data_IF_598128476247
#
_entry.id   IF_598128476247
#
_cell.length_a   1.000
_cell.length_b   1.000
_cell.length_c   1.000
_cell.angle_alpha   90.00
_cell.angle_beta   90.00
_cell.angle_gamma   90.00
#
_symmetry.space_group_name_H-M   'P 1'
#
loop_
_entity.id
_entity.type
_entity.pdbx_description
1 polymer ?
#
# COMPACT_ATOMS: atom_id res chain seq x y z
N UNK A 1 -79.72 -11.71 -25.99
CA UNK A 1 -79.30 -13.06 -26.68
C UNK A 1 -78.11 -12.92 -27.21
N UNK A 2 -77.34 -13.95 -27.48
CA UNK A 2 -75.64 -14.68 -27.98
C UNK A 2 -74.79 -14.32 -26.19
N UNK A 3 -74.24 -14.93 -25.59
CA UNK A 3 -73.79 -16.19 -25.94
C UNK A 3 -71.99 -16.31 -25.57
N UNK A 4 -71.74 -16.48 -24.65
CA UNK A 4 -70.46 -17.01 -24.06
C UNK A 4 -69.77 -17.55 -25.19
N UNK A 5 -68.07 -17.50 -25.25
CA UNK A 5 -67.33 -17.96 -25.04
C UNK A 5 -66.01 -17.45 -24.50
N UNK A 6 -65.65 -18.36 -23.16
CA UNK A 6 -64.64 -18.66 -22.18
C UNK A 6 -63.26 -19.40 -22.95
N UNK A 7 -62.39 -19.08 -22.87
CA UNK A 7 -60.62 -19.62 -23.57
C UNK A 7 -60.29 -19.74 -22.08
N UNK A 8 -60.19 -20.97 -21.43
CA UNK A 8 -59.29 -21.01 -20.20
C UNK A 8 -57.72 -21.35 -20.97
N UNK A 9 -57.01 -20.72 -20.64
CA UNK A 9 -55.31 -20.73 -21.25
C UNK A 9 -55.56 -21.69 -19.57
N UNK A 10 -54.51 -22.89 -19.59
CA UNK A 10 -53.93 -23.81 -18.30
C UNK A 10 -52.34 -23.56 -18.92
N UNK A 11 -51.86 -22.85 -18.11
CA UNK A 11 -50.35 -22.75 -18.01
C UNK A 11 -49.99 -23.15 -17.08
N UNK A 12 -49.34 -24.59 -17.43
CA UNK A 12 -48.33 -25.88 -16.97
C UNK A 12 -47.20 -25.13 -16.47
N UNK A 13 -47.27 -24.91 -15.05
CA UNK A 13 -46.21 -25.01 -14.18
C UNK A 13 -44.75 -26.37 -14.12
N UNK A 14 -43.99 -26.11 -14.99
CA UNK A 14 -42.73 -26.71 -14.92
C UNK A 14 -41.85 -26.61 -13.22
N UNK A 15 -41.61 -27.87 -12.27
CA UNK A 15 -41.09 -27.42 -11.88
C UNK A 15 -39.61 -27.40 -12.01
N UNK A 16 -39.04 -26.30 -11.76
CA UNK A 16 -37.21 -25.86 -11.71
C UNK A 16 -37.02 -26.50 -10.74
N UNK A 17 -36.00 -27.57 -10.90
CA UNK A 17 -34.89 -28.66 -10.25
C UNK A 17 -34.32 -27.31 -10.14
N UNK A 18 -33.65 -26.93 -8.94
CA UNK A 18 -32.69 -26.57 -8.95
C UNK A 18 -31.51 -27.38 -8.09
N UNK A 19 -30.15 -28.05 -9.29
CA UNK A 19 -29.33 -28.54 -8.78
C UNK A 19 -28.45 -27.47 -8.34
N UNK A 20 -28.26 -27.73 -6.92
CA UNK A 20 -27.25 -27.05 -5.83
C UNK A 20 -26.00 -27.74 -6.44
N UNK A 21 -25.27 -26.85 -7.24
CA UNK A 21 -24.31 -26.88 -7.83
C UNK A 21 -23.27 -27.30 -6.47
N UNK A 22 -22.27 -28.54 -5.92
CA UNK A 22 -21.49 -28.40 -4.89
C UNK A 22 -20.98 -27.09 -4.51
N UNK A 23 -20.65 -26.17 -3.94
CA UNK A 23 -20.08 -25.31 -3.69
C UNK A 23 -18.59 -25.85 -3.13
N UNK A 24 -17.91 -26.36 -4.55
CA UNK A 24 -16.55 -26.73 -3.42
C UNK A 24 -15.63 -24.96 -3.14
N UNK A 25 -15.59 -25.61 -1.98
CA UNK A 25 -14.61 -24.44 -1.15
C UNK A 25 -13.24 -24.18 -1.53
N UNK A 26 -13.06 -23.67 -2.50
CA UNK A 26 -11.36 -23.35 -3.22
C UNK A 26 -11.03 -22.23 -2.98
N UNK A 27 -11.62 -21.07 -1.91
CA UNK A 27 -11.30 -20.47 -1.53
C UNK A 27 -9.41 -20.07 -1.10
N UNK A 28 -9.34 -20.92 -0.66
CA UNK A 28 -7.87 -21.51 -0.38
C UNK A 28 -6.49 -21.23 -1.96
N UNK A 29 -7.30 -21.04 -3.09
CA UNK A 29 -6.31 -21.22 -4.22
C UNK A 29 -6.19 -19.54 -4.31
N UNK A 30 -6.99 -18.68 -3.96
CA UNK A 30 -6.91 -17.66 -4.13
C UNK A 30 -6.35 -16.86 -3.27
N UNK A 31 -5.59 -17.32 -2.25
CA UNK A 31 -5.21 -16.44 -1.17
C UNK A 31 -3.49 -17.08 -1.48
N UNK A 32 -3.64 -18.27 -2.07
CA UNK A 32 -2.05 -18.62 -2.29
C UNK A 32 -1.50 -18.50 -3.12
N UNK A 33 -1.95 -17.76 -4.55
CA UNK A 33 -0.85 -17.22 -5.34
C UNK A 33 -0.18 -15.58 -5.11
N UNK A 34 -0.91 -14.78 -4.26
CA UNK A 34 -0.21 -14.16 -3.51
C UNK A 34 0.72 -13.74 -2.46
N UNK A 35 0.34 -14.90 -1.26
CA UNK A 35 1.35 -15.57 -0.41
C UNK A 35 2.63 -15.96 -1.05
N UNK A 36 2.49 -16.64 -2.36
CA UNK A 36 3.23 -17.71 -2.77
C UNK A 36 4.34 -16.40 -3.44
N UNK A 37 4.02 -15.39 -3.71
CA UNK A 37 4.66 -14.26 -4.87
C UNK A 37 5.14 -13.01 -3.51
N UNK A 38 4.67 -12.54 -2.65
CA UNK A 38 5.37 -11.79 -1.55
C UNK A 38 6.66 -11.70 -1.58
N UNK A 39 6.86 -10.67 -1.49
CA UNK A 39 8.21 -10.27 -1.31
C UNK A 39 9.07 -10.28 0.29
N UNK A 40 7.85 -9.66 1.18
CA UNK A 40 8.66 -9.96 2.35
C UNK A 40 7.99 -11.28 2.71
N UNK A 41 8.63 -12.37 2.17
CA UNK A 41 8.64 -14.21 2.94
C UNK A 41 8.90 -13.84 4.74
N UNK A 42 7.93 -14.37 5.25
CA UNK A 42 8.95 -14.71 6.16
C UNK A 42 10.36 -15.64 6.47
N UNK A 43 11.03 -15.27 6.96
CA UNK A 43 12.87 -16.35 6.98
C UNK A 43 13.49 -16.41 8.54
N UNK A 44 13.70 -17.31 8.52
CA UNK A 44 14.55 -17.70 9.87
C UNK A 44 16.27 -17.65 9.53
N UNK A 45 16.69 -17.01 8.19
CA UNK A 45 17.70 -17.13 7.67
C UNK A 45 17.77 -16.87 6.26
N UNK A 46 18.96 -16.35 5.46
CA UNK A 46 19.35 -15.36 4.47
C UNK A 46 18.87 -16.75 3.02
N UNK A 47 19.00 -17.85 3.51
CA UNK A 47 18.74 -19.05 2.30
C UNK A 47 17.07 -19.25 2.01
N UNK A 48 16.50 -18.73 3.39
CA UNK A 48 14.91 -19.30 2.64
C UNK A 48 14.42 -18.20 1.66
N UNK A 49 15.26 -16.91 1.52
CA UNK A 49 15.31 -15.77 0.73
C UNK A 49 15.49 -16.13 -0.81
N UNK A 50 16.33 -17.33 -1.53
CA UNK A 50 16.72 -17.40 -2.58
C UNK A 50 16.04 -17.13 -4.17
N UNK A 51 14.69 -16.61 -4.04
CA UNK A 51 13.67 -16.77 -4.95
C UNK A 51 13.36 -15.08 -5.31
N UNK A 52 13.73 -14.07 -4.55
CA UNK A 52 13.61 -12.68 -4.34
C UNK A 52 14.46 -12.31 -5.91
N UNK A 53 13.95 -11.10 -6.28
CA UNK A 53 14.76 -10.23 -7.45
C UNK A 53 15.71 -9.66 -6.36
N UNK A 54 17.09 -9.84 -7.20
CA UNK A 54 18.33 -8.90 -6.46
C UNK A 54 18.25 -7.73 -7.50
N UNK A 55 18.71 -6.40 -6.82
CA UNK A 55 19.11 -5.39 -7.19
C UNK A 55 21.01 -5.81 -7.54
N UNK A 56 21.35 -5.07 -8.42
CA UNK A 56 22.99 -5.56 -9.00
C UNK A 56 23.83 -4.93 -7.63
N UNK A 57 24.79 -5.86 -7.45
CA UNK A 57 25.57 -5.91 -6.73
C UNK A 57 24.94 -6.14 -5.01
N UNK A 58 23.81 -6.61 -4.99
CA UNK A 58 23.19 -7.42 -4.08
C UNK A 58 23.36 -8.82 -3.84
N UNK A 59 23.05 -9.17 -2.47
CA UNK A 59 22.89 -10.40 -1.98
C UNK A 59 21.74 -10.36 -1.05
N UNK A 60 21.05 -11.68 -0.90
CA UNK A 60 19.96 -12.28 -0.10
C UNK A 60 20.05 -11.71 1.45
N UNK A 61 19.33 -10.88 2.35
CA UNK A 61 19.14 -11.09 3.91
C UNK A 61 17.93 -11.29 4.63
N UNK A 62 17.89 -12.04 5.91
CA UNK A 62 16.90 -12.38 6.85
C UNK A 62 17.02 -11.01 7.24
N UNK A 63 16.23 -10.33 7.30
CA UNK A 63 16.44 -9.07 8.36
C UNK A 63 14.97 -8.68 9.17
N UNK A 64 15.03 -8.73 10.21
CA UNK A 64 14.03 -8.49 11.25
C UNK A 64 12.69 -9.60 11.42
N UNK A 65 13.20 -11.06 10.36
CA UNK A 65 12.30 -12.20 10.45
C UNK A 65 11.56 -12.00 9.07
N UNK A 66 12.05 -11.33 7.94
CA UNK A 66 11.29 -11.36 6.63
C UNK A 66 12.86 -10.97 5.37
N UNK A 67 12.44 -11.65 4.83
CA UNK A 67 13.47 -11.52 3.30
C UNK A 67 13.66 -10.32 2.67
N UNK A 68 14.66 -9.74 2.93
CA UNK A 68 15.40 -8.19 2.14
C UNK A 68 16.60 -8.49 1.49
N UNK A 69 17.07 -7.33 0.91
CA UNK A 69 18.27 -7.85 0.04
C UNK A 69 19.19 -6.46 0.68
N UNK A 70 20.96 -7.26 0.90
CA UNK A 70 22.05 -6.44 1.47
C UNK A 70 22.77 -6.05 0.07
N UNK A 71 23.65 -4.83 0.57
CA UNK A 71 24.57 -4.74 -0.65
C UNK A 71 25.95 -5.63 -0.65
N UNK A 72 26.92 -6.08 -1.54
CA UNK A 72 27.70 -6.97 -1.64
C UNK A 72 28.66 -5.98 -1.20
N UNK A 73 29.89 -6.43 -0.42
CA UNK A 73 31.10 -5.82 -0.12
C UNK A 73 31.60 -4.44 -0.76
N UNK A 74 32.28 -3.52 -0.74
CA UNK A 74 32.39 -2.12 -1.30
C UNK A 74 30.91 -1.61 -2.08
N UNK A 75 30.24 -2.02 -1.59
CA UNK A 75 28.69 -1.08 -1.95
C UNK A 75 28.21 -0.96 -0.53
N UNK A 76 27.07 0.71 -0.93
CA UNK A 76 26.24 1.04 0.14
C UNK A 76 24.98 1.26 -0.28
N UNK A 77 23.67 0.48 0.35
CA UNK A 77 22.26 0.91 0.12
C UNK A 77 22.35 2.70 -0.11
N UNK A 78 22.00 2.49 -1.27
CA UNK A 78 21.50 4.03 -2.11
C UNK A 78 19.89 4.14 -2.08
N UNK A 79 19.01 4.40 -2.15
CA UNK A 79 17.31 4.21 -2.43
C UNK A 79 17.64 2.97 -2.99
N UNK A 80 17.26 2.29 -3.92
CA UNK A 80 17.10 1.20 -4.65
C UNK A 80 18.27 0.45 -5.57
N UNK A 81 19.74 0.99 -5.11
CA UNK A 81 20.55 0.68 -6.21
C UNK A 81 21.77 0.28 -4.59
N UNK A 82 23.12 -0.69 -4.96
CA UNK A 82 24.03 -0.50 -4.53
C UNK A 82 25.13 0.12 -5.00
N UNK A 83 25.79 1.22 -4.21
CA UNK A 83 26.33 2.19 -5.18
C UNK A 83 27.61 1.98 -4.55
N UNK A 84 28.82 1.79 -5.06
CA UNK A 84 30.36 1.19 -4.74
C UNK A 84 30.36 2.54 -3.80
N UNK A 85 31.20 2.19 -2.39
CA UNK A 85 31.63 3.53 -1.60
C UNK A 85 33.21 3.50 -2.12
N UNK A 86 33.21 5.01 -3.04
CA UNK A 86 34.75 5.61 -3.48
C UNK A 86 35.83 4.72 -2.21
N UNK A 87 36.52 4.12 -2.06
CA UNK A 87 37.70 4.13 -1.85
C UNK A 87 38.22 5.40 -1.63
N UNK A 88 38.06 6.46 -0.57
CA UNK A 88 38.97 7.88 -0.41
C UNK A 88 40.35 7.51 -0.23
N UNK A 89 41.38 7.07 -1.14
CA UNK A 89 42.71 6.87 -1.55
C UNK A 89 43.40 8.49 -1.37
N UNK A 90 43.78 8.83 -0.55
CA UNK A 90 44.96 9.93 -0.30
C UNK A 90 45.27 10.64 -1.32
N UNK A 91 44.73 12.15 -0.65
CA UNK A 91 45.89 12.93 -1.33
C UNK A 91 46.29 13.53 0.02
N UNK A 92 47.70 13.53 0.29
CA UNK A 92 48.18 13.61 2.20
C UNK A 92 48.72 15.25 1.62
N UNK A 93 48.64 16.21 2.99
CA UNK A 93 49.51 16.94 3.30
C UNK A 93 49.20 17.08 4.97
N UNK A 94 50.31 16.76 5.76
CA UNK A 94 50.20 16.74 7.54
C UNK A 94 50.17 18.65 7.45
N UNK A 95 49.67 18.32 9.03
CA UNK A 95 49.92 19.33 9.94
C UNK A 95 49.69 18.69 11.47
N UNK A 96 49.71 18.93 12.24
CA UNK A 96 49.51 18.93 13.75
C UNK A 96 48.58 19.61 14.79
N UNK A 97 48.06 19.35 15.38
CA UNK A 97 47.84 19.89 16.71
C UNK A 97 47.34 19.47 17.72
N UNK A 98 47.68 19.08 18.95
CA UNK A 98 46.93 18.74 19.91
C UNK A 98 45.63 19.14 20.31
N UNK A 99 44.77 19.34 21.15
CA UNK A 99 43.97 19.31 21.80
C UNK A 99 42.99 18.76 22.88
N UNK A 100 43.22 17.96 23.60
CA UNK A 100 41.95 17.49 24.23
C UNK A 100 41.08 18.39 24.85
N UNK A 101 39.48 18.63 24.41
CA UNK A 101 38.39 18.85 25.28
C UNK A 101 37.80 17.71 25.54
N UNK A 102 36.87 16.66 26.41
CA UNK A 102 36.73 16.83 27.62
C UNK A 102 34.62 17.52 27.68
N UNK A 103 34.18 15.91 27.65
CA UNK A 103 32.70 15.68 27.51
C UNK A 103 31.47 17.27 27.32
N UNK A 104 30.22 16.73 27.15
CA UNK A 104 29.44 17.22 27.17
C UNK A 104 28.44 16.52 27.14
N UNK A 105 27.34 16.00 27.29
CA UNK A 105 25.73 15.62 27.24
C UNK A 105 25.02 15.37 25.87
N UNK A 106 24.36 14.27 26.15
CA UNK A 106 23.11 14.24 26.14
C UNK A 106 22.18 14.93 24.87
N UNK A 107 21.69 13.98 24.13
CA UNK A 107 20.53 14.24 23.66
C UNK A 107 19.27 12.73 22.92
N UNK A 108 19.38 12.35 23.78
CA UNK A 108 18.40 10.74 23.57
C UNK A 108 16.81 11.90 23.21
N UNK A 109 16.72 12.13 21.77
CA UNK A 109 15.44 12.60 21.34
C UNK A 109 15.03 11.24 21.17
N UNK A 110 13.73 11.06 22.64
CA UNK A 110 13.43 10.21 23.18
C UNK A 110 11.35 11.08 22.29
N UNK A 111 11.36 10.14 20.74
CA UNK A 111 10.14 10.35 20.23
C UNK A 111 9.27 9.14 20.88
N UNK A 112 8.64 10.37 22.42
CA UNK A 112 7.45 9.45 22.12
C UNK A 112 6.66 9.43 21.51
N UNK A 113 6.10 8.03 21.28
CA UNK A 113 4.65 7.63 20.67
C UNK A 113 3.66 8.34 21.73
N UNK A 114 3.13 9.40 20.70
CA UNK A 114 1.69 10.13 20.80
C UNK A 114 0.78 9.40 20.22
N UNK A 115 0.15 8.27 20.95
CA UNK A 115 -0.21 7.38 20.10
C UNK A 115 -2.08 7.66 20.37
N UNK A 116 -2.27 8.43 20.69
CA UNK A 116 -3.52 8.84 21.39
C UNK A 116 -4.11 10.12 20.54
N UNK A 117 -3.57 10.81 19.62
CA UNK A 117 -4.05 11.88 19.06
C UNK A 117 -4.42 11.96 17.65
N UNK A 118 -4.25 10.86 17.00
CA UNK A 118 -4.26 10.65 15.39
C UNK A 118 -5.77 10.45 15.15
N UNK A 119 -6.35 9.49 16.04
CA UNK A 119 -7.71 9.28 16.13
C UNK A 119 -8.80 10.21 15.47
N UNK A 120 -8.82 11.23 16.68
CA UNK A 120 -9.47 12.70 17.20
C UNK A 120 -9.80 13.36 15.68
N UNK A 121 -8.58 13.53 14.96
CA UNK A 121 -8.46 14.30 13.58
C UNK A 121 -9.16 13.52 12.41
N UNK A 122 -9.28 12.37 12.34
CA UNK A 122 -9.84 11.34 11.32
C UNK A 122 -11.46 10.98 11.65
N UNK A 123 -11.54 11.08 13.22
CA UNK A 123 -13.06 11.02 13.23
C UNK A 123 -13.43 12.69 13.09
N UNK A 124 -12.68 13.66 13.70
CA UNK A 124 -13.58 15.21 13.33
C UNK A 124 -13.69 15.30 11.94
N UNK A 125 -13.06 14.36 10.48
CA UNK A 125 -13.10 14.69 9.28
C UNK A 125 -14.69 13.60 9.06
N UNK A 126 -15.32 13.12 9.94
CA UNK A 126 -16.54 12.20 9.99
C UNK A 126 -16.34 10.30 9.31
N UNK A 127 -14.82 10.34 9.34
CA UNK A 127 -14.28 8.76 8.86
C UNK A 127 -14.48 7.82 10.32
N UNK A 128 -15.02 6.52 9.85
CA UNK A 128 -15.19 6.38 11.21
C UNK A 128 -14.88 4.43 10.59
N UNK A 129 -14.09 4.30 9.32
CA UNK A 129 -13.47 3.11 9.40
C UNK A 129 -11.88 3.33 8.97
N UNK A 130 -10.87 2.48 8.95
CA UNK A 130 -9.58 2.25 9.10
C UNK A 130 -8.99 3.10 10.15
N UNK A 131 -9.92 2.98 11.33
CA UNK A 131 -9.50 3.58 12.33
C UNK A 131 -8.21 2.89 13.17
N UNK A 132 -7.12 3.58 13.48
CA UNK A 132 -6.23 3.16 14.85
C UNK A 132 -4.94 2.47 13.41
N UNK A 133 -4.40 1.64 13.94
CA UNK A 133 -3.21 0.65 13.50
C UNK A 133 -4.00 0.08 12.20
N UNK A 134 -3.99 0.08 11.02
CA UNK A 134 -4.18 -0.75 9.97
C UNK A 134 -2.93 -2.15 10.26
N UNK A 135 -3.09 -3.48 10.20
CA UNK A 135 -2.02 -4.24 9.89
C UNK A 135 -2.57 -5.28 9.49
N UNK A 136 -1.29 -6.31 8.74
CA UNK A 136 -1.35 -7.09 7.73
C UNK A 136 -2.34 -6.55 6.40
N UNK A 137 -2.38 -5.44 5.98
CA UNK A 137 -2.38 -4.78 4.67
C UNK A 137 -0.97 -5.44 3.79
N UNK A 138 -1.72 -5.67 2.73
CA UNK A 138 -1.11 -6.14 1.57
C UNK A 138 -1.06 -4.54 0.99
N UNK A 139 0.42 -4.23 0.30
CA UNK A 139 0.15 -2.98 -0.48
C UNK A 139 0.92 -3.35 -1.88
N UNK A 140 -0.22 -3.56 -2.97
CA UNK A 140 -0.08 -3.36 -4.09
C UNK A 140 0.31 -2.50 -5.21
N UNK A 141 0.78 -2.31 -6.21
CA UNK A 141 0.58 -0.90 -6.55
C UNK A 141 0.13 -0.45 -8.14
N UNK A 142 -0.36 0.46 -8.77
CA UNK A 142 -0.89 0.54 -9.58
C UNK A 142 0.38 2.32 -10.62
N UNK A 143 0.22 1.85 -12.05
CA UNK A 143 0.52 3.79 -13.04
C UNK A 143 -1.06 4.56 -12.91
N UNK A 144 -0.77 5.94 -12.70
CA UNK A 144 -1.80 6.42 -12.36
C UNK A 144 -2.21 7.12 -13.70
N UNK A 145 -1.83 6.94 -14.69
CA UNK A 145 -2.58 6.64 -16.58
C UNK A 145 -2.35 5.43 -17.05
N UNK A 146 -2.76 4.51 -16.65
CA UNK A 146 -3.03 3.33 -17.25
C UNK A 146 -3.61 2.76 -17.80
N UNK A 147 -4.25 1.85 -18.91
CA UNK A 147 -5.38 1.33 -19.71
C UNK A 147 -5.58 -0.32 -18.79
N UNK A 148 -4.20 -0.70 -17.91
CA UNK A 148 -4.14 -2.16 -17.43
C UNK A 148 -4.88 -1.87 -15.67
N UNK A 149 -4.66 -0.52 -15.43
CA UNK A 149 -4.78 -0.18 -13.87
C UNK A 149 -5.82 0.63 -13.99
N UNK A 150 -7.04 0.56 -15.13
CA UNK A 150 -8.04 1.67 -15.26
C UNK A 150 -8.23 2.70 -14.81
N UNK A 151 -6.79 3.41 -14.86
CA UNK A 151 -6.43 5.31 -14.43
C UNK A 151 -5.98 5.70 -15.94
N UNK A 152 -6.59 7.08 -16.00
CA UNK A 152 -6.54 8.06 -16.75
C UNK A 152 -5.93 8.83 -16.72
N UNK A 153 -4.72 9.66 -15.65
CA UNK A 153 -4.21 10.82 -15.09
C UNK A 153 -5.02 11.16 -14.57
N UNK A 154 -6.19 11.26 -14.31
CA UNK A 154 -6.82 12.01 -13.15
C UNK A 154 -8.27 11.18 -11.75
N UNK A 155 -7.37 11.11 -10.92
CA UNK A 155 -7.94 10.55 -9.57
C UNK A 155 -9.03 10.40 -9.45
N UNK A 156 -10.01 9.03 -8.71
CA UNK A 156 -11.26 9.25 -8.11
C UNK A 156 -11.47 10.68 -7.30
N UNK A 157 -10.34 10.99 -6.61
CA UNK A 157 -10.40 12.32 -6.04
C UNK A 157 -10.92 13.41 -6.60
N UNK A 158 -10.98 13.48 -8.28
CA UNK A 158 -10.77 14.87 -9.22
C UNK A 158 -10.01 15.65 -9.18
N UNK A 159 -8.48 15.19 -9.04
CA UNK A 159 -7.57 15.89 -9.46
C UNK A 159 -6.47 15.33 -10.66
N UNK A 160 -5.50 15.73 -11.39
CA UNK A 160 -4.89 15.10 -11.78
C UNK A 160 -3.46 14.34 -11.76
N UNK A 161 -3.08 13.52 -11.77
CA UNK A 161 -2.24 12.83 -10.73
C UNK A 161 -1.07 12.29 -11.93
N UNK A 162 -0.09 12.25 -11.19
CA UNK A 162 1.11 11.26 -12.00
C UNK A 162 1.88 9.86 -11.07
N UNK A 163 2.57 9.37 -11.49
CA UNK A 163 3.65 8.56 -10.94
C UNK A 163 4.33 9.18 -10.09
N UNK A 164 4.70 10.13 -10.17
CA UNK A 164 5.39 10.99 -8.72
C UNK A 164 4.85 11.27 -8.00
N UNK A 165 3.00 11.18 -7.92
CA UNK A 165 2.04 11.51 -6.62
C UNK A 165 2.27 10.70 -5.75
N UNK A 166 2.92 11.09 -4.43
CA UNK A 166 2.80 10.19 -2.74
C UNK A 166 1.40 9.92 -2.58
N UNK A 167 0.96 9.36 -3.31
CA UNK A 167 -0.83 9.13 -3.24
C UNK A 167 -0.79 7.23 -2.87
N UNK A 168 -1.67 6.69 -2.68
CA UNK A 168 -2.23 5.36 -2.33
C UNK A 168 -4.27 5.27 -2.44
N UNK A 169 -4.45 3.99 -2.58
CA UNK A 169 -5.80 3.86 -2.87
C UNK A 169 -6.55 2.93 -1.89
N UNK A 170 -7.49 3.05 -1.34
CA UNK A 170 -7.95 2.24 -0.30
C UNK A 170 -9.27 2.10 -0.88
N UNK A 171 -9.64 0.87 0.05
CA UNK A 171 -11.19 0.00 -0.81
C UNK A 171 -12.17 1.35 -0.79
N UNK A 172 -12.73 1.10 -1.95
CA UNK A 172 -13.82 2.04 -2.70
C UNK A 172 -14.82 1.50 -1.88
N UNK A 173 -14.89 0.71 -1.99
CA UNK A 173 -16.83 0.27 -1.39
C UNK A 173 -16.59 0.44 0.65
N UNK A 174 -15.17 0.01 1.01
CA UNK A 174 -15.38 0.62 2.41
C UNK A 174 -15.65 2.25 2.63
N UNK A 175 -14.91 3.04 2.03
CA UNK A 175 -15.15 4.45 2.21
C UNK A 175 -16.71 5.00 1.29
N UNK A 176 -17.33 4.43 0.64
CA UNK A 176 -18.24 4.44 0.14
C UNK A 176 -19.73 4.13 1.17
N UNK A 177 -19.26 2.66 1.83
CA UNK A 177 -20.11 2.56 3.27
C UNK A 177 -20.31 3.31 4.16
N UNK A 178 -18.41 4.19 4.67
CA UNK A 178 -18.77 4.61 5.67
C UNK A 178 -19.71 6.32 5.39
N UNK A 179 -19.51 6.46 4.12
CA UNK A 179 -19.93 7.92 3.87
C UNK A 179 -21.65 7.61 3.18
N UNK A 180 -22.30 6.47 3.83
CA UNK A 180 -23.87 5.56 3.00
C UNK A 180 -23.93 5.76 1.96
N UNK A 181 -23.02 5.49 1.15
CA UNK A 181 -22.83 5.32 -0.18
C UNK A 181 -22.99 6.48 -1.56
N UNK A 182 -22.68 7.66 -0.56
CA UNK A 182 -22.45 8.98 -0.79
C UNK A 182 -21.03 9.16 -1.49
N UNK A 183 -21.02 9.18 -2.68
CA UNK A 183 -19.54 9.14 -3.49
C UNK A 183 -18.56 10.65 -3.32
N UNK A 184 -19.61 11.72 -3.67
CA UNK A 184 -19.26 13.28 -3.18
C UNK A 184 -18.66 13.13 -1.62
N UNK A 185 -19.50 12.92 -0.48
CA UNK A 185 -19.34 12.95 0.95
C UNK A 185 -17.87 11.83 1.06
N UNK A 186 -17.71 10.34 0.47
CA UNK A 186 -16.74 9.48 0.62
C UNK A 186 -15.35 10.52 0.23
N UNK A 187 -15.50 11.20 -0.82
CA UNK A 187 -14.25 12.06 -0.99
C UNK A 187 -13.94 13.02 -0.46
N UNK A 188 -14.87 13.78 0.17
CA UNK A 188 -15.08 14.59 1.33
C UNK A 188 -13.73 14.13 2.64
N UNK A 189 -14.71 13.54 2.88
CA UNK A 189 -14.23 12.27 3.96
C UNK A 189 -12.61 11.69 3.72
N UNK A 190 -12.34 11.05 2.52
CA UNK A 190 -11.04 10.86 2.75
C UNK A 190 -9.89 11.04 2.03
N UNK A 191 -10.28 11.99 0.97
CA UNK A 191 -9.30 12.42 -0.35
C UNK A 191 -8.29 13.12 0.67
N UNK A 192 -7.04 13.04 -0.11
CA UNK A 192 -5.78 13.68 0.68
C UNK A 192 -5.80 13.95 2.39
N UNK A 193 -6.09 12.58 3.13
CA UNK A 193 -5.90 12.35 4.17
C UNK A 193 -4.21 11.19 3.93
N UNK A 194 -3.99 12.06 5.20
CA UNK A 194 -2.07 11.73 5.33
C UNK A 194 -2.17 10.56 6.16
N UNK A 195 -1.56 9.39 5.51
CA UNK A 195 -1.12 8.27 6.22
C UNK A 195 0.18 7.92 6.60
N UNK A 196 0.89 7.24 7.72
CA UNK A 196 2.27 6.69 7.67
C UNK A 196 1.93 5.10 7.15
N UNK A 197 2.65 4.73 6.19
CA UNK A 197 3.02 3.57 5.41
C UNK A 197 3.78 2.91 6.21
N UNK A 198 4.19 1.84 6.64
CA UNK A 198 5.29 0.78 7.23
C UNK A 198 5.13 -0.19 6.82
N UNK A 199 6.37 -0.69 6.11
CA UNK A 199 6.46 -1.99 5.67
C UNK A 199 6.98 -2.97 6.40
N UNK A 200 7.11 -4.17 6.70
CA UNK A 200 7.82 -5.21 7.45
C UNK A 200 9.21 -5.07 7.83
N UNK A 201 10.34 -4.76 7.10
CA UNK A 201 11.49 -4.08 7.14
C UNK A 201 11.79 -2.87 7.91
N UNK A 202 10.67 -2.33 7.91
CA UNK A 202 10.69 -0.91 8.42
C UNK A 202 10.95 0.59 7.94
N UNK A 203 10.83 0.00 7.14
CA UNK A 203 10.67 1.43 5.76
C UNK A 203 9.49 2.22 5.73
N UNK A 204 9.22 3.57 6.05
CA UNK A 204 8.52 4.15 6.19
C UNK A 204 7.63 5.21 5.39
N UNK A 205 6.87 5.45 4.70
CA UNK A 205 6.68 6.89 3.94
C UNK A 205 5.46 7.59 4.43
N UNK A 206 5.11 9.15 4.21
CA UNK A 206 4.09 9.42 4.38
C UNK A 206 3.20 9.32 3.17
N UNK A 207 2.40 8.70 2.88
CA UNK A 207 0.98 8.63 2.21
C UNK A 207 -0.25 9.55 1.82
N UNK A 208 -0.79 9.84 1.05
CA UNK A 208 -2.11 10.69 1.17
C UNK A 208 -3.08 9.37 -0.07
N UNK A 209 -4.17 9.36 0.28
CA UNK A 209 -5.07 9.00 -0.13
C UNK A 209 -5.68 9.82 -1.26
N UNK A 210 -5.34 9.33 -2.37
CA UNK A 210 -5.42 9.77 -3.67
C UNK A 210 -6.30 9.46 -4.66
N UNK A 211 -6.88 8.08 -4.39
CA UNK A 211 -7.47 7.18 -5.57
C UNK A 211 -8.35 6.27 -4.57
N UNK A 212 -9.07 5.20 -5.45
CA UNK A 212 -10.13 4.52 -4.72
C UNK A 212 -9.59 3.25 -5.19
N UNK A 213 -9.16 1.84 -4.35
CA UNK A 213 -9.32 0.50 -4.82
C UNK A 213 -10.28 -0.20 -5.27
N UNK A 214 -10.10 -0.74 -6.08
CA UNK A 214 -11.70 -1.70 -6.58
C UNK A 214 -11.55 -2.72 -5.96
N UNK A 215 -12.28 -2.69 -5.06
CA UNK A 215 -12.65 -4.06 -4.21
C UNK A 215 -12.87 -5.76 -4.74
N UNK A 216 -12.57 -5.62 -6.14
CA UNK A 216 -12.19 -7.20 -6.78
C UNK A 216 -10.97 -7.51 -6.17
N UNK A 217 -9.76 -6.64 -6.28
CA UNK A 217 -8.47 -7.01 -5.86
C UNK A 217 -8.48 -6.42 -4.33
N UNK A 218 -9.14 -5.73 -3.61
CA UNK A 218 -8.70 -5.48 -2.37
C UNK A 218 -8.53 -7.37 -2.03
N UNK A 219 -7.61 -7.70 -0.88
CA UNK A 219 -7.39 -9.10 -0.57
C UNK A 219 -7.39 -9.28 1.50
N UNK A 220 -7.30 -8.20 1.48
CA UNK A 220 -7.76 -7.69 2.83
C UNK A 220 -8.27 -6.65 3.44
N UNK A 221 -8.94 -6.72 4.31
CA UNK A 221 -9.90 -5.30 4.81
C UNK A 221 -8.58 -3.92 4.58
N UNK A 222 -7.74 -4.22 5.01
CA UNK A 222 -6.36 -2.74 5.06
C UNK A 222 -5.65 -3.03 3.89
N UNK A 223 -5.72 -3.65 3.33
CA UNK A 223 -5.46 -3.61 1.41
C UNK A 223 -5.16 -2.27 0.43
N UNK A 224 -4.03 -1.35 -0.18
CA UNK A 224 -4.11 -0.20 -0.37
C UNK A 224 -3.79 -0.91 -1.60
N UNK A 225 -3.26 0.04 -2.59
CA UNK A 225 -2.87 0.32 -3.93
C UNK A 225 -2.29 1.73 -4.05
N UNK A 226 -0.77 1.26 -4.34
CA UNK A 226 0.00 2.44 -4.20
C UNK A 226 0.85 2.80 -5.78
N UNK A 227 0.81 4.24 -5.56
CA UNK A 227 1.43 4.99 -6.56
C UNK A 227 2.79 4.47 -6.84
N UNK A 228 2.84 3.98 -8.14
CA UNK A 228 4.17 2.95 -8.53
C UNK A 228 5.54 3.53 -7.99
N UNK A 229 5.42 4.86 -7.94
CA UNK A 229 6.92 5.79 -7.76
C UNK A 229 7.37 5.17 -6.18
N UNK A 230 5.78 5.92 -5.50
CA UNK A 230 5.59 5.19 -4.34
C UNK A 230 5.35 4.22 -3.31
N UNK A 231 5.23 3.10 -4.63
CA UNK A 231 5.53 1.96 -3.86
C UNK A 231 6.72 0.98 -4.21
N UNK A 232 7.34 1.85 -5.48
CA UNK A 232 9.21 1.69 -5.49
C UNK A 232 10.30 2.17 -4.32
N UNK A 233 9.31 3.21 -3.75
CA UNK A 233 10.23 3.55 -2.49
C UNK A 233 10.06 2.55 -0.98
N UNK A 234 8.65 1.89 -0.88
CA UNK A 234 8.48 1.35 0.00
C UNK A 234 9.18 0.28 0.03
N UNK A 235 9.06 -0.51 -1.38
CA UNK A 235 10.30 -1.62 -1.54
C UNK A 235 11.64 -1.76 -1.40
N UNK A 236 11.73 -0.22 -2.04
CA UNK A 236 13.05 -0.27 -2.61
C UNK A 236 13.74 -1.17 -3.95
N UNK A 237 12.90 -0.70 -4.74
CA UNK A 237 13.16 -1.05 -6.30
C UNK A 237 12.03 -0.64 -6.74
N UNK A 238 12.15 -0.86 -7.96
CA UNK A 238 10.80 -0.62 -9.14
C UNK A 238 10.60 -2.05 -9.68
N UNK A 239 9.49 -2.44 -10.45
CA UNK A 239 9.17 -3.93 -10.68
C UNK A 239 7.92 -3.37 -11.41
N UNK A 240 8.09 -4.35 -12.64
CA UNK A 240 6.78 -4.09 -13.73
C UNK A 240 5.91 -5.48 -13.89
N UNK A 241 6.42 -6.20 -12.67
CA UNK A 241 4.94 -7.53 -12.24
C UNK A 241 4.37 -7.21 -11.06
N UNK A 242 3.18 -7.42 -11.70
CA UNK A 242 1.62 -7.09 -11.01
C UNK A 242 1.77 -8.11 -10.09
N UNK A 243 2.40 -9.03 -9.68
CA UNK A 243 2.15 -9.70 -8.91
C UNK A 243 3.18 -9.96 -7.76
N UNK A 244 3.89 -8.64 -7.96
CA UNK A 244 5.22 -8.01 -6.92
C UNK A 244 4.26 -7.42 -6.01
N UNK A 245 4.10 -7.50 -4.62
CA UNK A 245 4.03 -7.02 -3.71
C UNK A 245 4.39 -7.29 -2.28
N UNK A 246 3.85 -6.03 -1.40
CA UNK A 246 4.48 -5.86 0.00
C UNK A 246 3.30 -6.60 0.50
N UNK A 247 3.43 -7.63 1.41
CA UNK A 247 2.78 -8.14 2.04
C UNK A 247 3.01 -7.54 3.82
N UNK A 248 2.06 -7.77 4.74
CA UNK A 248 2.26 -7.48 5.89
C UNK A 248 2.40 -5.96 6.43
N UNK A 249 2.36 -4.75 5.59
CA UNK A 249 2.14 -3.56 5.77
C UNK A 249 1.74 -3.04 6.64
N UNK A 250 1.85 -2.36 7.62
CA UNK A 250 1.20 -1.78 8.60
C UNK A 250 0.91 -0.05 8.27
N UNK A 251 -0.17 0.48 8.41
CA UNK A 251 -0.89 1.86 7.75
C UNK A 251 -1.52 2.45 8.89
N UNK A 252 -1.73 3.66 8.99
CA UNK A 252 -2.56 4.80 9.62
C UNK A 252 -2.68 5.96 9.34
N UNK A 253 -3.69 6.58 9.22
CA UNK A 253 -4.21 7.80 9.25
C UNK A 253 -3.71 8.83 10.19
N UNK A 254 -2.90 9.56 9.98
CA UNK A 254 -2.15 10.56 10.41
C UNK A 254 -2.88 11.83 11.27
N UNK A 255 -4.08 12.01 10.78
CA UNK A 255 -4.88 13.42 11.45
C UNK A 255 -5.29 14.38 10.83
N UNK A 256 -3.74 14.35 9.82
CA UNK A 256 -3.24 15.52 8.88
C UNK A 256 -4.54 15.11 7.40
N UNK A 257 -4.36 16.45 6.58
CA UNK A 257 -5.11 16.15 5.27
C UNK A 257 -4.00 17.45 4.39
N UNK A 258 -3.85 17.23 3.40
CA UNK A 258 -3.04 17.85 2.29
C UNK A 258 -4.05 18.12 1.61
N UNK A 259 -4.26 19.92 1.44
CA UNK A 259 -5.05 20.91 0.37
C UNK A 259 -4.67 20.52 -1.39
N UNK A 260 -3.49 20.11 -1.61
CA UNK A 260 -3.10 19.55 -2.51
C UNK A 260 -3.87 18.47 -3.71
N UNK A 261 -4.00 17.06 -2.48
CA UNK A 261 -4.93 15.83 -2.84
C UNK A 261 -5.88 15.86 -2.70
N UNK A 262 -6.72 16.93 -1.47
CA UNK A 262 -8.35 17.06 -1.10
C UNK A 262 -9.33 16.76 -2.69
N UNK A 263 -10.57 16.05 -2.37
CA UNK A 263 -11.41 16.29 -3.07
C UNK A 263 -11.35 17.74 -4.05
N UNK A 264 -11.46 17.79 -4.53
CA UNK A 264 -11.17 18.94 -6.08
C UNK A 264 -10.27 19.92 -5.90
N UNK A 265 -9.01 18.70 -5.59
CA UNK A 265 -7.84 19.64 -5.14
C UNK A 265 -6.79 20.23 -6.36
N UNK A 266 -5.88 20.55 -6.31
CA UNK A 266 -4.75 21.14 -7.32
C UNK A 266 -4.22 19.57 -8.18
N UNK A 267 -4.00 18.59 -7.12
CA UNK A 267 -3.37 17.28 -8.00
C UNK A 267 -1.91 17.71 -8.38
N UNK A 268 -1.30 16.99 -9.03
CA UNK A 268 0.35 17.33 -9.22
C UNK A 268 0.60 18.33 -10.55
#
# INVERSE_FOLDING_TARGET
MHASFLLSIVAALAPLAALGAPVTANETAALSSLEARAIYKPCQSANVCGKMALVANSHHICNKGFCDWGCNSGYKRYYNKCVRTESSDSSSCENTDNTAHTANTDNTVNLAASSSSSSGAVAAAGVSKFLGTNTGAIASWFHTNSAQDSTNGHSWCYFPYNDNTPGFAISLNTMMSDAGWDATKAREMYCGLEAVVTTPSGKSLTLYVTDAFDDTWVRTPTSIDVVFNAFGRLLGYTTEDKNTVIQNVSWRFTGNRNNRYKYNGVGN
#
